data_IF_252808725366
#
_entry.id   IF_252808725366
#
_cell.length_a   1.000
_cell.length_b   1.000
_cell.length_c   1.000
_cell.angle_alpha   90.00
_cell.angle_beta   90.00
_cell.angle_gamma   90.00
#
_symmetry.space_group_name_H-M   'P 1'
#
loop_
_entity.id
_entity.type
_entity.pdbx_description
1 polymer ?
#
# COMPACT_ATOMS: atom_id res chain seq x y z
N UNK A 1 -30.02 -21.08 -8.87
CA UNK A 1 -29.19 -21.13 -8.01
C UNK A 1 -28.08 -21.87 -7.82
N UNK A 2 -26.95 -21.82 -7.48
CA UNK A 2 -25.64 -22.64 -7.43
C UNK A 2 -25.99 -23.99 -6.50
N UNK A 3 -25.36 -24.72 -7.62
CA UNK A 3 -25.72 -26.47 -6.36
C UNK A 3 -24.22 -25.91 -5.79
N UNK A 4 -24.51 -27.24 -4.56
CA UNK A 4 -23.92 -27.47 -3.66
C UNK A 4 -22.32 -27.44 -3.56
N UNK A 5 -22.30 -28.56 -4.97
CA UNK A 5 -20.81 -28.43 -5.61
C UNK A 5 -19.72 -27.53 -6.03
N UNK A 6 -21.33 -26.22 -6.40
CA UNK A 6 -20.01 -25.41 -7.02
C UNK A 6 -19.74 -24.57 -6.09
N UNK A 7 -20.62 -23.95 -5.07
CA UNK A 7 -20.24 -23.52 -4.04
C UNK A 7 -19.14 -24.08 -2.79
N UNK A 8 -18.91 -24.92 -2.88
CA UNK A 8 -17.79 -25.50 -2.26
C UNK A 8 -16.60 -25.28 -3.11
N UNK A 9 -16.43 -25.29 -4.37
CA UNK A 9 -15.27 -25.20 -5.57
C UNK A 9 -15.39 -23.53 -4.98
N UNK A 10 -16.39 -22.84 -4.97
CA UNK A 10 -15.81 -21.09 -4.59
C UNK A 10 -15.41 -21.20 -3.48
N UNK A 11 -15.87 -21.78 -2.49
CA UNK A 11 -14.81 -21.82 -1.09
C UNK A 11 -13.84 -22.42 -1.11
N UNK A 12 -13.52 -23.61 -1.87
CA UNK A 12 -12.07 -23.75 -1.86
C UNK A 12 -10.85 -22.80 -2.70
N UNK A 13 -11.59 -21.99 -3.86
CA UNK A 13 -10.85 -21.44 -4.48
C UNK A 13 -10.60 -20.21 -3.95
N UNK A 14 -11.88 -19.20 -2.80
CA UNK A 14 -11.61 -18.22 -2.13
C UNK A 14 -10.29 -18.73 -1.10
N UNK A 15 -10.36 -19.84 -0.50
CA UNK A 15 -9.61 -20.41 0.71
C UNK A 15 -8.02 -20.44 0.50
N UNK A 16 -7.89 -20.52 -0.53
CA UNK A 16 -6.11 -20.58 -1.44
C UNK A 16 -6.19 -19.11 -1.86
N UNK A 17 -7.16 -18.61 -2.29
CA UNK A 17 -6.75 -16.94 -2.57
C UNK A 17 -6.31 -16.28 -1.55
N UNK A 18 -7.10 -16.42 -0.19
CA UNK A 18 -6.95 -16.32 0.94
C UNK A 18 -5.35 -16.53 1.61
N UNK A 19 -5.05 -17.71 1.59
CA UNK A 19 -3.98 -18.62 1.79
C UNK A 19 -2.58 -17.50 1.47
N UNK A 20 -2.59 -17.66 -0.17
CA UNK A 20 -1.73 -16.70 -0.72
C UNK A 20 -1.88 -15.29 -0.81
N UNK A 21 -2.51 -14.55 0.05
CA UNK A 21 -2.35 -13.57 -0.18
C UNK A 21 -2.10 -12.62 1.38
N UNK A 22 -0.54 -11.35 1.11
CA UNK A 22 -0.36 -11.11 2.03
C UNK A 22 -1.04 -9.57 3.04
N UNK A 23 -1.77 -9.42 1.78
CA UNK A 23 -2.44 -8.36 1.77
C UNK A 23 -3.96 -8.13 1.15
N UNK A 24 -4.99 -8.23 2.27
CA UNK A 24 -6.28 -8.02 2.42
C UNK A 24 -7.09 -7.42 2.81
N UNK A 25 -8.10 -6.58 1.49
CA UNK A 25 -8.90 -5.27 1.88
C UNK A 25 -10.13 -5.11 1.65
N UNK A 26 -11.10 -5.08 2.68
CA UNK A 26 -12.30 -5.36 2.94
C UNK A 26 -12.92 -3.71 2.17
N UNK A 27 -13.65 -3.89 0.85
CA UNK A 27 -14.48 -2.46 0.58
C UNK A 27 -15.92 -2.94 0.62
N UNK A 28 -16.76 -1.40 0.92
CA UNK A 28 -18.30 -1.84 0.57
C UNK A 28 -18.48 -0.56 -1.03
N UNK A 29 -19.53 -0.98 -1.60
CA UNK A 29 -19.38 0.26 -2.41
C UNK A 29 -21.30 0.14 -2.79
N UNK A 30 -22.05 1.25 -2.53
CA UNK A 30 -23.65 1.82 -3.14
C UNK A 30 -23.42 2.66 -4.48
N UNK A 31 -24.59 2.67 -5.03
CA UNK A 31 -24.84 2.79 -6.16
C UNK A 31 -23.68 2.94 -7.39
N UNK A 32 -22.53 1.52 -7.57
CA UNK A 32 -21.82 1.70 -8.52
C UNK A 32 -22.26 1.99 -9.60
N UNK A 33 -21.61 2.41 -10.81
CA UNK A 33 -22.17 2.35 -12.20
C UNK A 33 -21.21 1.36 -12.56
N UNK A 34 -21.41 0.82 -13.72
CA UNK A 34 -20.29 -0.42 -14.30
C UNK A 34 -19.41 0.63 -15.25
N UNK A 35 -19.19 1.37 -15.50
CA UNK A 35 -18.28 2.73 -16.20
C UNK A 35 -17.15 2.48 -14.55
N UNK A 36 -17.58 2.97 -13.17
CA UNK A 36 -16.51 3.14 -12.68
C UNK A 36 -15.96 1.82 -12.07
N UNK A 37 -16.86 0.64 -11.97
CA UNK A 37 -16.60 -0.65 -11.81
C UNK A 37 -15.18 -1.41 -12.58
N UNK A 38 -15.34 -1.16 -13.93
CA UNK A 38 -14.26 -1.32 -15.00
C UNK A 38 -13.04 -0.53 -14.55
N UNK A 39 -13.23 0.97 -14.02
CA UNK A 39 -12.14 1.67 -13.73
C UNK A 39 -11.35 1.27 -12.64
N UNK A 40 -12.52 0.89 -11.84
CA UNK A 40 -11.42 0.41 -10.49
C UNK A 40 -10.65 -0.89 -11.00
N UNK A 41 -11.16 -1.80 -11.32
CA UNK A 41 -10.79 -3.00 -12.16
C UNK A 41 -9.24 -2.72 -13.01
N UNK A 42 -9.45 -2.20 -13.79
CA UNK A 42 -8.55 -1.53 -14.74
C UNK A 42 -7.25 -1.12 -13.52
N UNK A 43 -7.55 -0.16 -12.56
CA UNK A 43 -6.11 0.65 -12.29
C UNK A 43 -5.86 -0.82 -11.20
N UNK A 44 -6.61 -1.62 -10.46
CA UNK A 44 -6.32 -2.57 -9.11
C UNK A 44 -5.55 -3.71 -10.09
N UNK A 45 -5.69 -4.07 -11.40
CA UNK A 45 -5.15 -5.02 -12.24
C UNK A 45 -3.70 -4.85 -12.43
N UNK A 46 -3.53 -3.05 -12.83
CA UNK A 46 -2.02 -2.84 -13.22
C UNK A 46 -1.57 -2.41 -12.20
N UNK A 47 -2.36 -2.30 -10.62
CA UNK A 47 -1.55 -2.70 -9.23
C UNK A 47 -0.81 -4.00 -9.10
N UNK A 48 -1.55 -5.25 -9.64
CA UNK A 48 -1.28 -6.80 -9.79
C UNK A 48 -2.56 -7.04 -8.27
N UNK A 49 -3.44 -6.70 -8.08
CA UNK A 49 -4.64 -6.84 -6.94
C UNK A 49 -5.50 -7.59 -8.05
N UNK A 50 -5.94 -8.59 -7.15
CA UNK A 50 -7.32 -9.79 -7.76
C UNK A 50 -8.52 -9.15 -6.66
N UNK A 51 -9.05 -8.55 -7.46
CA UNK A 51 -10.39 -7.31 -6.81
C UNK A 51 -11.39 -8.53 -7.29
N UNK A 52 -12.48 -8.92 -5.93
CA UNK A 52 -14.01 -10.01 -6.32
C UNK A 52 -14.63 -9.52 -5.43
N UNK A 53 -15.69 -9.15 -6.01
CA UNK A 53 -16.96 -9.22 -4.87
C UNK A 53 -17.38 -10.57 -4.55
N UNK A 54 -17.30 -10.57 -3.18
CA UNK A 54 -17.61 -12.10 -2.62
C UNK A 54 -19.18 -12.50 -1.45
N UNK A 55 -20.01 -13.08 -1.46
CA UNK A 55 -20.91 -13.78 -0.63
C UNK A 55 -20.34 -13.58 0.94
N UNK A 56 -20.90 -13.00 1.59
CA UNK A 56 -20.41 -12.88 3.28
C UNK A 56 -20.17 -14.41 3.76
N UNK A 57 -21.48 -14.96 3.75
CA UNK A 57 -21.09 -16.00 4.52
C UNK A 57 -20.06 -17.10 4.11
N UNK A 58 -20.05 -17.09 2.34
CA UNK A 58 -18.92 -17.95 1.57
C UNK A 58 -17.10 -17.33 2.41
N UNK A 59 -17.15 -16.02 2.08
CA UNK A 59 -16.37 -15.23 2.50
C UNK A 59 -16.02 -15.67 4.39
N UNK A 60 -16.52 -15.49 5.36
CA UNK A 60 -16.89 -16.27 6.28
C UNK A 60 -16.24 -17.22 6.60
N UNK A 61 -16.55 -18.58 5.79
CA UNK A 61 -16.76 -19.88 6.31
C UNK A 61 -14.72 -19.37 5.12
N UNK A 62 -14.35 -19.06 4.37
CA UNK A 62 -13.07 -19.49 3.76
C UNK A 62 -12.27 -18.57 4.68
N UNK A 63 -12.25 -17.69 5.26
CA UNK A 63 -12.15 -17.20 6.30
C UNK A 63 -11.04 -17.80 7.56
N UNK A 64 -12.04 -18.31 7.79
CA UNK A 64 -11.82 -19.69 8.90
C UNK A 64 -10.64 -20.67 8.86
N UNK A 65 -9.47 -20.10 9.58
CA UNK A 65 -7.89 -20.64 9.62
C UNK A 65 -7.08 -20.00 8.53
N UNK A 66 -7.66 -19.13 8.17
CA UNK A 66 -6.77 -18.14 7.65
C UNK A 66 -5.92 -16.88 8.15
N UNK A 67 -5.02 -16.12 7.62
CA UNK A 67 -4.69 -14.75 8.46
C UNK A 67 -5.99 -13.92 8.48
N UNK A 68 -7.01 -14.29 7.44
CA UNK A 68 -8.11 -13.29 7.44
C UNK A 68 -9.07 -13.29 8.13
N UNK A 69 -9.10 -14.18 9.33
CA UNK A 69 -9.51 -14.53 10.52
C UNK A 69 -10.65 -13.46 11.28
N UNK A 70 -9.11 -12.55 11.94
CA UNK A 70 -9.74 -11.14 12.50
C UNK A 70 -10.80 -9.79 11.91
N UNK A 71 -10.89 -10.30 10.50
CA UNK A 71 -11.73 -9.68 9.65
C UNK A 71 -13.02 -10.42 9.29
N UNK A 72 -13.36 -11.42 9.75
CA UNK A 72 -14.57 -12.50 9.90
C UNK A 72 -15.87 -11.75 10.26
N UNK A 73 -15.63 -10.82 11.18
CA UNK A 73 -16.83 -9.83 11.62
C UNK A 73 -17.27 -8.48 10.88
N UNK A 74 -16.33 -8.18 10.30
CA UNK A 74 -16.42 -7.34 9.14
C UNK A 74 -17.32 -7.49 7.98
N UNK A 75 -17.40 -8.81 7.43
CA UNK A 75 -18.33 -8.86 6.62
C UNK A 75 -20.03 -8.97 6.75
N UNK A 76 -19.94 -7.70 6.52
CA UNK A 76 -21.72 -6.97 6.92
C UNK A 76 -21.89 -6.24 5.54
N UNK A 77 -23.29 -6.24 5.06
CA UNK A 77 -23.95 -5.95 3.90
C UNK A 77 -22.90 -5.61 2.54
N UNK A 78 -22.82 -5.26 1.59
CA UNK A 78 -21.85 -5.10 0.35
C UNK A 78 -20.66 -5.29 0.55
N UNK A 79 -20.27 -6.48 -0.03
CA UNK A 79 -18.21 -6.19 0.29
C UNK A 79 -18.03 -6.86 -0.96
N UNK A 80 -16.47 -6.23 -1.15
CA UNK A 80 -15.93 -6.66 -1.69
C UNK A 80 -14.72 -6.90 -1.26
N UNK A 81 -13.51 -7.76 -1.98
CA UNK A 81 -12.44 -8.52 -1.75
C UNK A 81 -11.77 -7.33 -2.36
N UNK A 82 -10.71 -6.83 -1.95
CA UNK A 82 -8.89 -6.59 -2.90
C UNK A 82 -8.14 -7.63 -2.72
N UNK A 83 -7.49 -8.15 -2.82
CA UNK A 83 -6.65 -9.12 -2.26
C UNK A 83 -4.68 -8.63 -3.43
N UNK A 84 -3.93 -8.83 -2.40
CA UNK A 84 -2.49 -8.53 -2.90
C UNK A 84 -1.82 -9.50 -2.67
N UNK A 85 -0.87 -10.50 -3.50
CA UNK A 85 -0.28 -11.32 -2.87
C UNK A 85 1.64 -10.36 -2.66
N UNK A 86 2.03 -9.45 -3.26
CA UNK A 86 3.02 -9.54 -3.69
C UNK A 86 3.27 -7.60 -3.15
N UNK A 87 2.26 -7.05 -3.09
CA UNK A 87 2.59 -5.51 -2.72
C UNK A 87 1.42 -5.06 -2.01
N UNK A 88 1.68 -5.23 -0.57
CA UNK A 88 0.48 -4.02 0.16
C UNK A 88 0.44 -2.42 0.44
N UNK A 89 1.50 -1.92 -0.41
CA UNK A 89 1.27 -0.67 -0.47
C UNK A 89 0.95 -0.09 -1.96
N UNK A 90 0.89 -1.00 -2.91
CA UNK A 90 0.38 -0.78 -4.27
C UNK A 90 -1.41 -0.58 -4.13
N UNK A 91 -1.57 -1.49 -3.55
CA UNK A 91 -3.30 -1.85 -3.04
C UNK A 91 -3.26 -0.99 -1.97
N UNK A 92 -2.77 -0.65 -0.94
CA UNK A 92 -2.89 0.68 -0.31
C UNK A 92 -3.67 1.86 -1.30
N UNK A 93 -2.44 1.67 -2.40
CA UNK A 93 -2.43 3.73 -2.96
C UNK A 93 -3.45 3.56 -3.68
N UNK A 94 -3.83 2.22 -4.78
CA UNK A 94 -5.12 1.79 -5.53
C UNK A 94 -6.05 2.55 -4.70
N UNK A 95 -6.59 1.85 -3.81
CA UNK A 95 -7.79 2.21 -3.01
C UNK A 95 -7.79 3.32 -2.47
N UNK A 96 -6.91 3.65 -1.50
CA UNK A 96 -6.90 5.24 -1.20
C UNK A 96 -7.23 6.31 -2.19
N UNK A 97 -6.56 6.31 -3.38
CA UNK A 97 -6.80 7.15 -4.60
C UNK A 97 -8.19 6.94 -5.47
N UNK A 98 -9.19 5.61 -5.16
CA UNK A 98 -10.22 5.58 -5.47
C UNK A 98 -11.01 5.77 -4.89
N UNK A 99 -11.01 5.58 -3.34
CA UNK A 99 -11.51 5.81 -2.15
C UNK A 99 -11.65 7.84 -2.35
N UNK A 100 -10.59 8.48 -2.86
CA UNK A 100 -10.75 10.11 -2.70
C UNK A 100 -11.42 10.67 -3.89
N UNK A 101 -11.56 9.97 -4.70
CA UNK A 101 -11.84 10.12 -5.91
C UNK A 101 -13.77 10.08 -6.03
N UNK A 102 -14.08 9.09 -5.18
CA UNK A 102 -15.21 8.75 -5.19
C UNK A 102 -15.82 8.28 -3.46
N UNK A 103 -15.92 9.49 -3.08
CA UNK A 103 -16.23 8.90 -1.46
C UNK A 103 -17.69 8.15 -1.36
N UNK A 104 -18.85 9.05 -1.79
CA UNK A 104 -20.17 8.34 -1.54
C UNK A 104 -20.33 7.10 -2.45
N UNK A 105 -19.53 6.50 -3.21
CA UNK A 105 -19.52 5.49 -4.09
C UNK A 105 -19.14 4.56 -3.20
N UNK A 106 -17.68 4.21 -2.85
CA UNK A 106 -17.09 3.61 -2.14
C UNK A 106 -16.35 4.27 -0.75
N UNK A 107 -16.34 3.28 0.07
CA UNK A 107 -16.10 3.44 1.18
C UNK A 107 -15.21 2.23 1.46
N UNK A 108 -14.30 2.23 2.40
CA UNK A 108 -13.31 1.11 2.97
C UNK A 108 -13.71 0.46 4.31
N UNK A 109 -13.70 -0.22 4.60
CA UNK A 109 -14.24 -1.03 5.94
C UNK A 109 -13.00 -1.59 6.86
N UNK A 110 -12.30 -2.38 6.61
CA UNK A 110 -11.03 -2.77 7.02
C UNK A 110 -9.98 -3.52 6.50
N UNK A 111 -8.79 -3.26 6.87
CA UNK A 111 -8.05 -3.55 5.83
C UNK A 111 -6.65 -5.29 6.65
N UNK A 112 -6.27 -5.85 6.31
CA UNK A 112 -5.52 -6.55 6.91
C UNK A 112 -4.21 -6.61 6.08
N UNK A 113 -2.97 -6.48 6.82
CA UNK A 113 -1.81 -6.22 5.78
C UNK A 113 -0.93 -7.26 6.91
N UNK A 114 -0.08 -7.99 6.36
CA UNK A 114 0.92 -8.55 7.21
C UNK A 114 0.43 -9.04 8.64
N UNK A 115 -1.15 -9.71 8.61
CA UNK A 115 -1.84 -10.00 9.65
C UNK A 115 -1.90 -9.26 10.57
N UNK A 116 -2.21 -7.86 10.55
CA UNK A 116 -2.07 -6.81 11.35
C UNK A 116 -3.38 -6.33 10.46
N UNK A 117 -4.47 -5.74 11.77
CA UNK A 117 -5.96 -5.06 11.48
C UNK A 117 -5.56 -3.99 11.28
N UNK A 118 -5.82 -2.95 10.21
CA UNK A 118 -5.55 -1.66 9.46
C UNK A 118 -6.84 -0.96 8.97
N UNK A 119 -7.14 0.01 9.61
CA UNK A 119 -8.11 1.03 9.63
C UNK A 119 -7.69 1.96 8.41
N UNK A 120 -8.98 3.09 8.40
CA UNK A 120 -9.04 3.55 7.12
C UNK A 120 -7.73 4.99 7.04
N UNK A 121 -7.63 5.15 8.62
CA UNK A 121 -6.37 6.43 8.61
C UNK A 121 -5.31 5.51 8.50
N UNK A 122 -4.94 4.31 8.57
CA UNK A 122 -3.67 3.79 8.70
C UNK A 122 -3.25 3.45 6.91
N UNK A 123 -4.41 3.14 6.30
CA UNK A 123 -4.28 3.24 4.57
C UNK A 123 -3.94 3.88 4.40
N UNK A 124 -4.53 5.50 4.66
CA UNK A 124 -3.63 6.41 3.99
C UNK A 124 -2.57 7.01 4.33
N UNK A 125 -1.58 6.20 5.39
CA UNK A 125 -0.15 6.29 6.32
C UNK A 125 0.44 5.29 5.07
N UNK A 126 -0.34 4.00 4.77
CA UNK A 126 0.36 3.03 3.83
C UNK A 126 0.46 3.63 2.37
N UNK A 127 -0.51 4.17 2.54
CA UNK A 127 -0.68 4.69 0.90
C UNK A 127 -0.10 5.97 0.37
N UNK A 128 0.79 6.77 1.83
CA UNK A 128 1.66 8.06 1.55
C UNK A 128 3.31 7.19 1.22
N UNK A 129 3.32 6.13 1.37
CA UNK A 129 4.71 5.37 1.40
C UNK A 129 5.20 5.26 0.15
N UNK A 130 6.66 5.74 -0.24
CA UNK A 130 7.25 4.98 -1.55
C UNK A 130 7.20 3.71 -1.90
N UNK A 131 7.44 3.11 -2.96
CA UNK A 131 7.58 2.01 -3.49
C UNK A 131 8.25 1.14 -2.94
N UNK A 132 7.97 -0.20 -2.71
CA UNK A 132 8.86 -0.97 -2.16
C UNK A 132 10.75 -1.03 -2.31
N UNK A 133 10.34 -0.71 -3.40
CA UNK A 133 12.35 -0.68 -4.04
C UNK A 133 13.12 0.51 -3.22
N UNK A 134 11.69 1.90 -3.05
CA UNK A 134 12.24 3.02 -2.81
C UNK A 134 12.27 3.24 -1.15
N UNK A 135 11.70 2.50 -0.45
CA UNK A 135 12.05 1.93 1.08
C UNK A 135 13.11 0.74 1.20
N UNK A 136 13.68 -0.18 0.28
CA UNK A 136 14.76 -0.94 0.48
C UNK A 136 16.20 0.17 0.10
N UNK A 137 16.04 0.78 -0.93
CA UNK A 137 17.04 1.88 -1.07
C UNK A 137 17.22 2.57 0.42
N UNK A 138 15.94 3.43 0.78
CA UNK A 138 16.27 4.50 1.95
C UNK A 138 16.82 3.52 3.12
N UNK A 139 16.85 1.88 3.47
CA UNK A 139 17.00 1.37 4.19
C UNK A 139 18.86 1.07 3.91
N UNK A 140 19.05 0.88 2.67
CA UNK A 140 20.40 0.81 2.47
C UNK A 140 20.99 1.79 2.72
N UNK A 141 20.57 3.61 1.81
CA UNK A 141 20.72 4.69 2.54
C UNK A 141 21.28 4.78 3.92
N UNK A 142 20.52 4.38 4.85
CA UNK A 142 20.18 4.68 6.26
C UNK A 142 21.62 4.01 6.57
N UNK A 143 21.87 2.56 7.04
CA UNK A 143 22.55 1.64 6.71
C UNK A 143 24.21 2.71 6.72
N UNK A 144 24.05 3.00 5.54
CA UNK A 144 25.42 3.41 4.94
C UNK A 144 25.92 4.73 5.50
N UNK A 145 24.94 5.63 5.75
CA UNK A 145 24.85 6.74 6.51
C UNK A 145 25.63 7.35 7.60
N UNK A 146 26.08 6.60 8.72
CA UNK A 146 26.83 6.65 9.57
C UNK A 146 28.40 6.75 9.05
N UNK A 147 28.75 5.68 8.31
CA UNK A 147 29.78 5.76 7.89
C UNK A 147 30.20 7.31 6.78
N UNK A 148 29.33 7.75 6.51
CA UNK A 148 29.24 9.00 5.36
C UNK A 148 29.29 10.06 6.31
N UNK A 149 28.33 10.09 7.50
CA UNK A 149 28.44 11.24 7.89
C UNK A 149 29.83 11.24 8.71
N UNK A 150 30.70 10.08 9.22
CA UNK A 150 32.10 10.77 9.72
C UNK A 150 32.79 10.97 9.02
N UNK A 151 32.70 10.42 7.52
CA UNK A 151 33.77 10.50 6.62
C UNK A 151 33.41 12.34 5.98
N UNK A 152 32.10 13.05 5.73
CA UNK A 152 31.64 13.99 5.88
C UNK A 152 32.26 15.47 6.79
N UNK A 153 32.35 14.48 8.55
CA UNK A 153 33.05 15.74 9.77
C UNK A 153 33.98 15.66 9.41
N UNK A 154 35.15 14.39 9.21
CA UNK A 154 36.33 14.98 8.79
C UNK A 154 36.76 15.36 7.85
N UNK A 155 35.78 15.51 6.62
CA UNK A 155 36.24 16.34 5.50
C UNK A 155 36.18 17.80 5.99
N UNK A 156 34.40 17.98 6.37
CA UNK A 156 34.61 19.33 7.19
C UNK A 156 35.19 20.38 7.12
N UNK A 157 36.37 20.03 8.31
CA UNK A 157 37.58 21.19 8.15
C UNK A 157 38.41 21.88 7.20
N UNK A 158 38.55 20.69 6.18
CA UNK A 158 39.63 21.08 5.27
C UNK A 158 38.57 21.82 4.03
N UNK A 159 37.26 21.54 4.04
CA UNK A 159 36.66 21.83 2.71
C UNK A 159 35.99 23.00 3.40
N UNK A 160 35.45 23.31 4.72
CA UNK A 160 35.38 24.90 5.10
C UNK A 160 36.49 25.96 4.68
N UNK A 161 37.93 25.29 4.53
CA UNK A 161 38.75 26.20 4.78
C UNK A 161 39.10 26.75 3.34
N UNK A 162 39.00 25.27 2.30
CA UNK A 162 39.38 25.62 0.99
C UNK A 162 37.80 26.84 0.64
N UNK A 163 36.22 26.54 1.07
CA UNK A 163 35.17 27.68 1.04
C UNK A 163 35.97 29.14 1.38
N UNK A 164 35.76 29.13 2.66
CA UNK A 164 36.48 30.81 2.87
C UNK A 164 37.20 31.03 2.37
N UNK A 165 38.66 30.62 1.97
CA UNK A 165 39.73 31.04 0.73
C UNK A 165 39.31 31.35 -0.52
N UNK A 166 38.09 30.66 -1.17
CA UNK A 166 37.72 30.91 -2.28
C UNK A 166 36.64 32.39 -2.28
N UNK A 167 35.79 32.31 -1.40
CA UNK A 167 35.17 33.53 -1.05
C UNK A 167 35.62 34.80 -0.44
N UNK A 168 36.81 34.73 0.29
CA UNK A 168 37.55 35.86 0.27
C UNK A 168 38.78 36.14 -0.63
N UNK A 169 38.53 35.37 -1.85
CA UNK A 169 39.04 35.56 -3.15
C UNK A 169 38.05 36.47 -3.71
N UNK A 170 36.73 35.89 -3.52
CA UNK A 170 35.92 36.23 -4.86
C UNK A 170 35.62 38.16 -3.99
N UNK A 171 35.62 38.12 -2.74
CA UNK A 171 34.88 38.94 -2.20
C UNK A 171 36.16 40.23 -2.52
N UNK A 172 37.63 39.86 -2.41
CA UNK A 172 39.25 40.67 -3.39
C UNK A 172 38.46 41.30 -4.81
N UNK A 173 38.64 40.25 -5.21
CA UNK A 173 38.43 40.07 -6.44
C UNK A 173 37.02 41.43 -7.46
N UNK A 174 35.80 41.38 -6.24
CA UNK A 174 34.77 42.72 -6.56
C UNK A 174 34.75 43.63 -5.77
N UNK A 175 36.04 43.87 -4.78
CA UNK A 175 36.23 45.52 -4.09
C UNK A 175 38.06 45.48 -5.09
N UNK A 176 38.38 45.07 -5.74
CA UNK A 176 39.59 45.23 -6.45
C UNK A 176 39.08 45.84 -7.80
N UNK A 177 38.05 45.50 -8.57
CA UNK A 177 37.70 45.96 -9.87
C UNK A 177 37.19 47.34 -10.04
#
# INVERSE_FOLDING_TARGET
>A
MKNKEQKQKDLDALAEQFKNSNAAMLVSFKNMTVAKDQELRRQLREAGVTYSVVKNTLARKASAGTPLEPMADQFKGVTAVALSASDPVGLSKAIAKFTKANPDIFSFKVGLVEGKVVELKEVESIASLPSREDLLSKVLFLINAQAQRLVTVLQAVPRNLAVVTEQVRAQKEAQGA
#
